data_IF_422142292856
#
_entry.id   IF_422142292856
#
_cell.length_a   1.000
_cell.length_b   1.000
_cell.length_c   1.000
_cell.angle_alpha   90.00
_cell.angle_beta   90.00
_cell.angle_gamma   90.00
#
_symmetry.space_group_name_H-M   'P 1'
#
loop_
_entity.id
_entity.type
_entity.pdbx_description
1 polymer ?
#
# COMPACT_ATOMS: atom_id res chain seq x y z
N UNK A 1 43.12 6.44 -27.40
CA UNK A 1 41.23 6.16 -27.33
C UNK A 1 40.81 4.89 -26.92
N UNK A 2 40.52 4.45 -25.97
CA UNK A 2 40.33 3.15 -25.39
C UNK A 2 38.98 3.01 -25.41
N UNK A 3 38.13 2.11 -26.39
CA UNK A 3 36.96 1.87 -26.75
C UNK A 3 37.15 0.50 -25.39
N UNK A 4 36.26 0.18 -24.38
CA UNK A 4 35.99 -0.33 -23.97
C UNK A 4 34.25 -1.68 -24.21
N UNK A 5 35.13 -3.00 -24.24
CA UNK A 5 33.75 -3.61 -24.72
C UNK A 5 33.06 -4.02 -23.57
N UNK A 6 31.53 -3.47 -24.11
CA UNK A 6 30.17 -3.74 -23.32
C UNK A 6 30.04 -5.50 -23.23
N UNK A 7 30.61 -6.08 -22.11
CA UNK A 7 30.01 -7.64 -22.81
C UNK A 7 29.02 -7.59 -21.33
N UNK A 8 27.88 -7.34 -21.94
CA UNK A 8 26.39 -7.57 -21.55
C UNK A 8 26.42 -9.17 -21.00
N UNK A 9 26.92 -8.94 -19.92
CA UNK A 9 26.16 -10.03 -19.10
C UNK A 9 24.89 -10.21 -18.57
N UNK A 10 24.11 -10.63 -20.28
CA UNK A 10 22.81 -10.65 -19.98
C UNK A 10 22.96 -12.57 -19.15
N UNK A 11 22.73 -12.43 -17.88
CA UNK A 11 22.38 -13.50 -16.75
C UNK A 11 20.97 -13.66 -17.51
N UNK A 12 20.64 -14.49 -18.05
CA UNK A 12 19.35 -14.89 -18.38
C UNK A 12 18.74 -15.74 -17.26
N UNK A 13 18.73 -15.40 -15.93
CA UNK A 13 18.12 -15.73 -14.92
C UNK A 13 16.50 -14.98 -15.53
N UNK A 14 15.41 -16.13 -16.23
CA UNK A 14 14.65 -16.12 -16.48
C UNK A 14 13.40 -14.91 -15.77
N UNK A 15 13.22 -13.72 -15.96
CA UNK A 15 12.62 -12.95 -15.21
C UNK A 15 11.08 -13.89 -14.94
N UNK A 16 10.83 -15.07 -15.19
CA UNK A 16 9.72 -15.55 -14.87
C UNK A 16 9.83 -16.12 -13.71
N UNK A 17 11.50 -17.01 -13.47
CA UNK A 17 11.15 -17.48 -11.98
C UNK A 17 10.97 -17.06 -11.02
N UNK A 18 12.00 -15.23 -11.27
CA UNK A 18 11.80 -14.00 -9.88
C UNK A 18 10.43 -13.93 -9.90
N UNK A 19 9.66 -13.81 -11.10
CA UNK A 19 8.68 -13.39 -10.70
C UNK A 19 7.51 -14.23 -9.98
N UNK A 20 7.82 -15.84 -10.30
CA UNK A 20 7.23 -16.26 -9.11
C UNK A 20 7.67 -16.87 -8.19
N UNK A 21 8.96 -16.27 -8.07
CA UNK A 21 9.43 -16.76 -7.03
C UNK A 21 9.07 -15.23 -5.58
N UNK A 22 8.65 -14.20 -6.58
CA UNK A 22 7.65 -12.78 -5.70
C UNK A 22 6.44 -13.16 -5.66
N UNK A 23 5.85 -13.87 -6.45
CA UNK A 23 4.38 -14.07 -6.20
C UNK A 23 3.81 -15.00 -5.04
N UNK A 24 5.26 -16.30 -4.63
CA UNK A 24 4.91 -17.44 -3.88
C UNK A 24 5.09 -16.32 -2.38
N UNK A 25 4.28 -15.96 -1.68
CA UNK A 25 4.01 -15.56 -0.23
C UNK A 25 2.25 -15.28 -0.30
N UNK A 26 2.14 -15.40 0.76
CA UNK A 26 0.43 -15.28 1.30
C UNK A 26 -0.30 -14.83 0.37
N UNK A 27 0.00 -13.11 0.32
CA UNK A 27 -0.78 -12.06 -0.05
C UNK A 27 -1.75 -12.77 -1.02
N UNK A 28 -0.40 -13.32 -2.11
CA UNK A 28 -0.80 -13.68 -3.49
C UNK A 28 -1.23 -14.73 -3.88
N UNK A 29 -1.43 -16.26 -2.64
CA UNK A 29 -1.68 -17.31 -2.56
C UNK A 29 -3.32 -17.59 -3.30
N UNK A 30 -4.10 -16.68 -3.44
CA UNK A 30 -5.34 -16.99 -3.81
C UNK A 30 -5.91 -16.39 -5.63
N UNK A 31 -4.67 -15.95 -5.96
CA UNK A 31 -4.71 -15.04 -7.13
C UNK A 31 -4.23 -16.32 -8.42
N UNK A 32 -5.19 -16.05 -9.10
CA UNK A 32 -6.01 -17.27 -10.72
C UNK A 32 -4.49 -16.70 -11.42
N UNK A 33 -4.26 -17.48 -12.19
CA UNK A 33 -2.33 -17.04 -13.37
C UNK A 33 -3.26 -15.94 -14.16
N UNK A 34 -4.86 -15.67 -14.62
CA UNK A 34 -4.96 -14.56 -15.25
C UNK A 34 -4.76 -12.81 -14.33
N UNK A 35 -5.05 -13.00 -12.92
CA UNK A 35 -4.59 -12.18 -11.83
C UNK A 35 -3.24 -11.95 -11.90
N UNK A 36 -2.44 -12.78 -11.42
CA UNK A 36 -1.13 -13.23 -11.74
C UNK A 36 -0.19 -12.28 -12.96
N UNK A 37 -0.72 -12.64 -13.96
CA UNK A 37 -0.41 -12.13 -15.18
C UNK A 37 -0.85 -10.84 -14.90
N UNK A 38 -1.63 -10.29 -14.97
CA UNK A 38 -1.89 -8.82 -14.81
C UNK A 38 -0.91 -7.95 -13.57
N UNK A 39 -1.11 -8.66 -12.98
CA UNK A 39 -0.46 -7.90 -11.57
C UNK A 39 1.48 -8.03 -11.89
N UNK A 40 1.96 -8.77 -12.66
CA UNK A 40 3.01 -9.12 -13.21
C UNK A 40 3.52 -7.82 -14.03
N UNK A 41 2.29 -7.85 -14.86
CA UNK A 41 2.62 -6.63 -15.97
C UNK A 41 2.43 -5.16 -15.33
N UNK A 42 1.31 -4.65 -14.54
CA UNK A 42 1.64 -3.66 -13.97
C UNK A 42 2.88 -3.71 -12.98
N UNK A 43 3.30 -4.47 -12.56
CA UNK A 43 4.54 -4.70 -11.47
C UNK A 43 5.84 -4.20 -12.51
N UNK A 44 5.71 -4.74 -13.57
CA UNK A 44 6.67 -4.72 -14.53
C UNK A 44 6.93 -3.19 -15.31
N UNK A 45 5.62 -2.27 -15.37
CA UNK A 45 5.54 -1.13 -15.90
C UNK A 45 5.68 -0.22 -14.72
N UNK A 46 5.55 -0.29 -13.30
CA UNK A 46 6.28 0.02 -12.07
C UNK A 46 7.88 0.28 -12.26
N UNK A 47 8.47 -0.77 -11.98
CA UNK A 47 9.67 -1.44 -12.38
C UNK A 47 10.88 -0.63 -13.17
N UNK A 48 9.90 -0.04 -14.43
CA UNK A 48 10.66 0.34 -15.77
C UNK A 48 10.64 1.94 -15.57
N UNK A 49 9.81 2.78 -14.64
CA UNK A 49 9.66 3.91 -14.18
C UNK A 49 9.78 4.40 -12.81
N UNK A 50 9.82 3.27 -12.35
CA UNK A 50 10.42 4.19 -10.45
C UNK A 50 11.63 3.51 -9.96
N UNK A 51 12.47 4.20 -9.68
CA UNK A 51 13.73 3.56 -8.81
C UNK A 51 13.57 3.31 -7.30
N UNK A 52 14.48 1.85 -7.21
CA UNK A 52 14.05 1.84 -5.81
C UNK A 52 15.59 1.88 -5.47
N UNK A 53 15.90 2.71 -4.36
CA UNK A 53 16.93 3.14 -3.73
C UNK A 53 17.28 2.68 -2.74
N UNK A 54 17.89 1.56 -2.00
CA UNK A 54 18.18 0.86 -0.94
C UNK A 54 19.45 2.06 -0.31
N UNK A 55 19.10 2.17 1.25
CA UNK A 55 19.86 2.94 2.39
C UNK A 55 20.44 1.38 3.40
N UNK A 56 21.23 2.70 3.84
CA UNK A 56 21.77 1.95 5.20
C UNK A 56 22.56 0.63 5.50
N UNK A 57 23.02 0.14 3.57
CA UNK A 57 23.82 -0.90 3.10
C UNK A 57 22.94 -2.16 3.04
N UNK A 58 21.90 -1.86 3.08
CA UNK A 58 20.70 -2.79 2.60
C UNK A 58 21.23 -3.70 1.04
N UNK A 59 21.61 -5.06 1.14
CA UNK A 59 21.78 -5.54 -0.07
C UNK A 59 20.37 -5.75 -1.03
N UNK A 60 19.63 -4.98 -1.96
CA UNK A 60 18.65 -5.31 -2.50
C UNK A 60 18.53 -6.53 -3.88
N UNK A 61 17.78 -7.41 -3.34
CA UNK A 61 18.22 -8.33 -4.91
C UNK A 61 16.61 -8.34 -5.51
N UNK A 62 17.05 -9.65 -6.58
CA UNK A 62 15.75 -9.20 -7.89
C UNK A 62 14.23 -9.33 -7.10
N UNK A 63 14.56 -10.58 -6.09
CA UNK A 63 12.90 -11.35 -5.57
C UNK A 63 12.86 -10.08 -4.68
N UNK A 64 13.60 -9.26 -3.87
CA UNK A 64 12.92 -8.07 -3.28
C UNK A 64 12.53 -6.92 -3.89
N UNK A 65 13.15 -6.60 -5.01
CA UNK A 65 12.38 -5.60 -5.89
C UNK A 65 11.19 -6.18 -6.46
N UNK A 66 11.05 -7.17 -7.02
CA UNK A 66 9.85 -7.42 -7.61
C UNK A 66 8.53 -8.07 -6.80
N UNK A 67 8.98 -8.57 -5.57
CA UNK A 67 7.91 -8.08 -4.79
C UNK A 67 7.55 -6.41 -4.49
N UNK A 68 8.48 -5.68 -3.94
CA UNK A 68 7.68 -4.43 -3.34
C UNK A 68 7.03 -4.02 -4.70
N UNK A 69 7.22 -3.93 -5.94
CA UNK A 69 6.44 -3.88 -7.42
C UNK A 69 5.25 -4.57 -7.21
N UNK A 70 5.43 -5.94 -7.33
CA UNK A 70 3.67 -6.38 -6.74
C UNK A 70 3.11 -6.00 -5.74
N UNK A 71 3.67 -5.20 -4.69
CA UNK A 71 2.35 -5.24 -3.60
C UNK A 71 1.83 -3.54 -4.04
N UNK A 72 2.94 -2.71 -4.94
CA UNK A 72 3.00 -1.62 -5.51
C UNK A 72 1.28 -1.91 -6.66
N UNK A 73 1.31 -2.89 -7.41
CA UNK A 73 1.04 -3.09 -8.47
C UNK A 73 -0.39 -3.45 -7.84
N UNK A 74 -0.54 -3.89 -6.53
CA UNK A 74 -1.68 -4.20 -6.44
C UNK A 74 -3.08 -3.55 -6.17
N UNK A 75 -2.99 -2.47 -5.67
CA UNK A 75 -4.29 -1.54 -5.52
C UNK A 75 -4.62 -0.60 -6.83
N UNK A 76 -3.52 -0.87 -7.68
CA UNK A 76 -3.39 0.07 -8.99
C UNK A 76 -3.42 -0.98 -10.11
N UNK A 77 -3.98 -2.43 -9.95
CA UNK A 77 -3.83 -3.52 -10.42
C UNK A 77 -5.18 -3.15 -12.00
N UNK A 78 -6.03 -3.12 -11.60
CA UNK A 78 -7.69 -2.28 -12.58
C UNK A 78 -7.43 -0.83 -12.86
N UNK A 79 -6.79 0.29 -12.38
CA UNK A 79 -6.75 1.13 -12.54
C UNK A 79 -5.41 1.56 -13.44
N UNK A 80 -4.72 1.11 -13.78
CA UNK A 80 -3.53 1.49 -14.30
C UNK A 80 -1.85 1.64 -13.33
N UNK A 81 -1.04 1.68 -13.62
CA UNK A 81 0.06 2.11 -13.51
C UNK A 81 0.27 3.56 -12.99
N UNK A 82 -0.09 4.29 -13.83
CA UNK A 82 -0.52 5.94 -13.91
C UNK A 82 -0.84 6.12 -13.28
N UNK A 83 -1.76 5.62 -12.47
CA UNK A 83 -2.51 5.72 -10.90
C UNK A 83 -1.33 6.10 -9.78
N UNK A 84 -0.02 6.04 -9.77
CA UNK A 84 1.04 6.11 -8.84
C UNK A 84 2.30 7.31 -9.77
N UNK A 85 1.67 7.64 -10.66
CA UNK A 85 2.93 9.27 -11.01
C UNK A 85 3.26 9.68 -10.25
N UNK A 86 2.41 10.01 -9.29
CA UNK A 86 2.86 11.25 -8.04
C UNK A 86 4.35 10.78 -7.03
N UNK A 87 4.96 9.79 -7.71
CA UNK A 87 6.44 9.66 -7.21
C UNK A 87 7.06 8.52 -8.37
N UNK A 88 8.63 8.92 -7.73
CA UNK A 88 9.60 8.68 -8.64
C UNK A 88 10.41 7.93 -7.89
N UNK A 89 10.79 7.62 -6.41
CA UNK A 89 11.84 7.04 -6.16
C UNK A 89 11.21 6.56 -4.70
N UNK A 90 11.48 5.60 -4.48
CA UNK A 90 11.35 4.52 -3.44
C UNK A 90 12.49 4.24 -2.63
N UNK A 91 12.10 4.96 -1.71
CA UNK A 91 13.67 4.70 -0.35
C UNK A 91 13.30 3.67 0.55
N UNK A 92 14.42 2.84 0.48
CA UNK A 92 14.42 1.26 1.35
C UNK A 92 15.21 1.72 2.41
N UNK A 93 14.92 1.66 3.47
CA UNK A 93 16.05 1.06 4.99
C UNK A 93 15.60 -0.07 5.46
N UNK A 94 16.56 -0.74 5.90
CA UNK A 94 16.61 -2.14 6.63
C UNK A 94 15.54 -1.94 7.89
N UNK A 95 15.35 -1.35 8.44
CA UNK A 95 14.46 -1.70 9.77
C UNK A 95 13.73 0.02 9.96
N UNK A 96 12.39 -0.18 10.41
CA UNK A 96 11.93 0.85 11.11
C UNK A 96 12.80 2.10 11.41
N UNK A 97 12.62 3.39 11.28
CA UNK A 97 13.31 4.67 11.57
C UNK A 97 12.34 6.02 12.68
N UNK A 98 12.81 6.04 13.47
CA UNK A 98 12.00 7.55 14.37
C UNK A 98 12.85 8.83 13.56
N UNK A 99 11.87 9.42 12.74
CA UNK A 99 11.97 10.52 12.28
C UNK A 99 11.47 12.13 13.03
N UNK A 100 12.91 12.45 14.10
CA UNK A 100 11.90 14.03 14.58
C UNK A 100 12.07 14.39 13.21
N UNK A 101 10.50 14.62 13.11
CA UNK A 101 10.54 16.17 12.13
C UNK A 101 9.70 17.38 13.12
N UNK A 102 10.28 18.46 13.03
CA UNK A 102 9.77 19.80 13.46
C UNK A 102 9.00 19.90 12.37
N UNK A 103 7.69 20.04 12.76
CA UNK A 103 6.43 20.50 12.07
C UNK A 103 5.98 22.20 12.37
N UNK A 104 5.63 22.86 11.96
CA UNK A 104 5.33 24.39 12.19
C UNK A 104 4.16 24.33 12.10
N UNK A 105 2.92 24.92 13.27
CA UNK A 105 2.24 25.30 13.51
C UNK A 105 1.24 26.42 12.68
N UNK A 106 0.34 27.09 12.56
CA UNK A 106 -0.44 27.73 11.57
C UNK A 106 0.36 29.72 12.74
N UNK A 107 0.41 29.27 13.84
CA UNK A 107 1.20 30.51 14.73
C UNK A 107 2.31 30.49 14.89
N UNK A 108 3.50 29.40 14.19
CA UNK A 108 4.63 29.33 13.44
C UNK A 108 5.37 28.73 14.61
N UNK A 109 4.72 28.10 15.88
CA UNK A 109 5.86 27.17 16.60
C UNK A 109 6.34 26.12 16.09
N UNK A 110 7.42 25.63 16.09
CA UNK A 110 7.87 24.31 15.52
C UNK A 110 8.05 23.51 17.11
N UNK A 111 6.93 22.43 16.34
CA UNK A 111 6.71 21.29 17.50
C UNK A 111 7.87 20.26 16.97
N UNK A 112 7.94 19.40 18.33
CA UNK A 112 9.47 18.06 18.14
C UNK A 112 8.62 17.05 18.90
N UNK A 113 7.87 16.23 17.80
CA UNK A 113 6.67 15.24 18.85
C UNK A 113 7.62 13.82 18.45
N UNK A 114 7.37 12.73 19.15
CA UNK A 114 7.41 11.61 18.18
C UNK A 114 6.36 11.36 17.18
N UNK A 115 6.48 11.16 16.29
CA UNK A 115 5.67 10.68 15.33
C UNK A 115 5.92 9.23 14.81
N UNK A 116 4.95 7.72 14.91
CA UNK A 116 5.28 6.93 14.26
C UNK A 116 5.00 7.11 13.07
N UNK A 117 6.14 7.66 11.93
CA UNK A 117 5.51 7.49 10.68
C UNK A 117 6.41 5.99 10.36
N UNK A 118 5.29 5.46 9.22
CA UNK A 118 5.98 4.09 8.76
C UNK A 118 6.30 4.50 7.38
N UNK A 119 5.57 5.48 7.08
CA UNK A 119 6.38 6.29 5.52
C UNK A 119 6.37 7.93 5.62
N UNK A 120 7.34 8.47 5.21
CA UNK A 120 6.92 9.77 4.69
C UNK A 120 6.76 9.84 3.02
N UNK A 121 5.25 10.36 2.65
CA UNK A 121 5.03 11.09 1.53
C UNK A 121 4.80 12.39 1.26
N UNK A 122 5.65 13.11 0.87
CA UNK A 122 5.69 14.63 0.76
C UNK A 122 4.87 14.82 -0.95
N UNK A 123 4.36 15.44 -0.89
CA UNK A 123 3.34 15.82 -1.96
C UNK A 123 3.55 15.48 -3.27
N UNK A 124 4.68 15.32 -3.75
CA UNK A 124 5.71 15.00 -4.82
C UNK A 124 7.18 14.11 -4.44
N UNK A 125 7.66 14.23 -3.36
CA UNK A 125 8.66 13.37 -2.97
C UNK A 125 8.57 11.66 -2.92
N UNK A 126 9.71 11.19 -2.36
CA UNK A 126 10.16 9.65 -2.50
C UNK A 126 8.93 9.34 -1.57
N UNK A 127 8.22 7.96 -1.99
CA UNK A 127 7.67 6.95 -0.99
C UNK A 127 9.01 6.17 0.19
N UNK A 128 8.45 6.45 1.24
CA UNK A 128 9.79 5.41 2.15
C UNK A 128 9.72 4.64 2.72
N UNK A 129 10.11 3.17 2.78
CA UNK A 129 9.49 2.16 3.22
C UNK A 129 10.97 1.50 4.25
N UNK A 130 10.78 0.35 4.93
CA UNK A 130 11.18 -0.11 5.12
C UNK A 130 11.45 -1.72 5.25
N UNK A 131 12.63 -2.33 5.09
CA UNK A 131 12.56 -3.79 4.66
C UNK A 131 11.57 -4.80 5.96
N UNK A 132 11.97 -4.56 6.83
CA UNK A 132 10.68 -5.18 8.05
C UNK A 132 9.61 -5.40 7.64
N UNK A 133 9.06 -4.25 7.86
CA UNK A 133 7.74 -4.06 7.70
C UNK A 133 7.11 -4.14 6.15
N UNK A 134 8.15 -4.23 5.24
CA UNK A 134 7.64 -4.44 3.79
C UNK A 134 7.66 -6.52 3.58
N UNK A 135 8.45 -6.97 4.36
CA UNK A 135 8.31 -8.31 4.67
C UNK A 135 6.86 -8.64 5.77
N UNK A 136 6.60 -7.69 6.72
CA UNK A 136 5.22 -8.28 7.11
C UNK A 136 3.94 -8.03 6.17
N UNK A 137 4.35 -7.03 5.13
CA UNK A 137 3.36 -7.18 4.09
C UNK A 137 3.19 -8.11 3.29
N UNK A 138 4.11 -9.06 3.80
CA UNK A 138 3.61 -10.40 2.65
C UNK A 138 2.33 -11.23 3.33
N UNK A 139 1.90 -11.33 4.37
CA UNK A 139 1.28 -12.08 5.27
C UNK A 139 -0.45 -11.48 4.56
N UNK A 140 -1.53 -12.03 4.99
CA UNK A 140 -2.45 -11.81 5.65
C UNK A 140 -2.77 -11.43 6.72
N UNK A 141 -2.24 -10.16 7.18
CA UNK A 141 -2.35 -9.85 8.60
C UNK A 141 -3.54 -8.56 8.84
N UNK A 142 -3.92 -7.97 7.97
CA UNK A 142 -4.44 -7.12 7.98
C UNK A 142 -3.68 -5.23 7.82
N UNK A 143 -2.16 -5.91 8.07
CA UNK A 143 -1.24 -5.00 7.78
C UNK A 143 -0.63 -4.83 6.64
N UNK A 144 -0.31 -3.73 5.69
CA UNK A 144 0.54 -3.87 4.69
C UNK A 144 1.07 -2.40 4.28
N UNK A 145 2.20 -1.81 4.58
CA UNK A 145 2.23 -0.58 4.48
C UNK A 145 3.00 -0.06 2.93
N UNK A 146 3.16 -1.12 1.89
CA UNK A 146 3.63 -0.93 0.56
C UNK A 146 1.58 -0.30 0.27
N UNK A 147 0.81 -0.99 0.76
CA UNK A 147 -0.49 -0.76 0.64
C UNK A 147 -0.71 0.74 1.14
N UNK A 148 -0.72 0.81 1.99
CA UNK A 148 -0.69 2.01 2.72
C UNK A 148 -0.33 3.69 1.86
N UNK A 149 1.16 3.49 1.77
CA UNK A 149 1.79 4.21 1.26
C UNK A 149 1.35 4.39 0.01
N UNK A 150 0.75 3.74 -0.90
CA UNK A 150 0.14 3.34 -2.34
C UNK A 150 -1.41 4.60 -2.06
N UNK A 151 -1.88 4.29 -1.28
CA UNK A 151 -3.65 4.53 -0.58
C UNK A 151 -3.58 6.42 -0.38
N UNK A 152 -2.13 6.52 0.19
CA UNK A 152 -1.99 7.71 0.69
C UNK A 152 -1.71 8.79 -1.25
N UNK A 153 -0.71 7.57 -1.79
CA UNK A 153 -0.57 8.70 -3.31
C UNK A 153 -1.88 8.73 -4.07
N UNK A 154 -2.54 7.74 -4.02
CA UNK A 154 -4.20 7.74 -4.53
C UNK A 154 -5.04 9.05 -4.27
N UNK A 155 -4.98 9.19 -2.85
CA UNK A 155 -5.85 10.27 -2.08
C UNK A 155 -5.34 11.67 -2.68
N UNK A 156 -4.11 11.84 -2.49
CA UNK A 156 -3.86 12.96 -3.14
C UNK A 156 -3.51 13.55 -4.74
N UNK A 157 -4.19 12.44 -5.44
CA UNK A 157 -3.47 12.58 -6.93
C UNK A 157 -4.97 13.61 -7.42
N UNK A 158 -6.15 13.81 -6.74
CA UNK A 158 -6.89 14.73 -7.19
C UNK A 158 -7.06 16.12 -6.70
N UNK A 159 -6.14 16.74 -5.75
CA UNK A 159 -6.08 17.93 -4.94
C UNK A 159 -4.86 18.36 -4.53
N UNK A 160 -4.15 17.26 -4.29
CA UNK A 160 -2.53 17.91 -3.49
C UNK A 160 -3.05 17.48 -2.36
N UNK A 161 -4.34 17.06 -1.67
CA UNK A 161 -4.57 17.40 -0.49
C UNK A 161 -5.08 15.80 -0.37
N UNK A 162 -4.51 15.29 1.85
CA UNK A 162 -4.75 14.13 1.81
C UNK A 162 -6.24 13.95 2.29
N UNK A 163 -6.93 13.60 2.11
CA UNK A 163 -8.66 13.70 2.60
C UNK A 163 -9.02 12.34 2.85
N UNK A 164 -8.72 11.34 2.86
CA UNK A 164 -9.82 10.09 2.82
C UNK A 164 -10.22 9.79 1.68
N UNK A 165 -10.51 10.40 0.34
CA UNK A 165 -11.28 10.68 -0.72
C UNK A 165 -10.78 10.61 -1.91
N UNK A 166 -10.29 9.22 -1.91
CA UNK A 166 -9.48 9.28 -3.91
C UNK A 166 -10.57 9.53 -4.48
N UNK A 167 -9.51 9.69 -5.89
CA UNK A 167 -10.64 10.12 -7.13
C UNK A 167 -11.57 9.75 -7.43
N UNK A 168 -12.91 9.76 -7.11
CA UNK A 168 -14.12 9.42 -7.17
C UNK A 168 -15.06 10.38 -8.03
N UNK A 169 -15.91 10.02 -8.66
CA UNK A 169 -17.24 10.58 -9.33
C UNK A 169 -17.87 11.44 -8.19
N UNK A 170 -17.83 13.13 -8.70
CA UNK A 170 -18.54 13.87 -7.47
C UNK A 170 -19.79 13.82 -6.94
N UNK A 171 -20.57 12.60 -7.68
CA UNK A 171 -22.16 12.11 -7.17
C UNK A 171 -21.66 11.20 -5.90
N UNK A 172 -20.46 10.57 -5.51
CA UNK A 172 -20.40 10.01 -4.75
C UNK A 172 -19.56 9.90 -3.68
N UNK A 173 -18.70 11.40 -3.65
CA UNK A 173 -18.22 12.11 -2.80
C UNK A 173 -19.24 12.29 -1.18
N UNK A 174 -19.95 12.58 -1.37
CA UNK A 174 -21.10 12.27 0.01
C UNK A 174 -20.95 10.92 0.92
N UNK A 175 -21.51 10.10 -0.09
CA UNK A 175 -21.70 8.94 0.37
C UNK A 175 -20.14 8.70 1.14
N UNK A 176 -19.37 8.60 0.23
CA UNK A 176 -17.92 7.91 0.76
C UNK A 176 -17.77 8.36 2.25
N UNK A 177 -17.59 9.94 2.14
CA UNK A 177 -16.84 10.65 3.20
C UNK A 177 -18.00 10.40 4.06
N UNK A 178 -19.21 10.48 4.46
CA UNK A 178 -20.30 10.25 5.31
C UNK A 178 -19.69 8.54 6.14
N UNK A 179 -19.87 7.49 5.27
CA UNK A 179 -19.25 6.45 5.69
C UNK A 179 -17.98 6.14 6.14
N UNK A 180 -17.33 6.67 5.38
CA UNK A 180 -15.44 7.00 5.94
C UNK A 180 -15.53 7.67 7.28
N UNK A 181 -16.25 8.42 7.73
CA UNK A 181 -16.58 9.10 9.01
C UNK A 181 -17.16 8.17 10.39
N UNK A 182 -18.17 7.55 9.91
CA UNK A 182 -18.92 6.81 10.70
C UNK A 182 -18.63 5.41 11.02
N UNK A 183 -17.11 5.31 9.79
CA UNK A 183 -16.25 3.73 10.61
C UNK A 183 -15.23 4.16 11.47
N UNK A 184 -14.82 5.50 11.67
CA UNK A 184 -13.99 6.26 12.38
C UNK A 184 -14.37 6.79 13.51
N UNK A 185 -15.45 7.07 13.35
CA UNK A 185 -15.95 7.08 14.81
C UNK A 185 -16.84 5.75 15.72
N UNK A 186 -16.92 4.67 14.75
CA UNK A 186 -17.34 3.17 15.23
C UNK A 186 -16.00 3.09 16.13
N UNK A 187 -14.89 3.12 15.18
CA UNK A 187 -13.32 2.53 15.68
C UNK A 187 -13.20 3.41 17.18
N UNK A 188 -12.83 4.75 16.91
CA UNK A 188 -12.88 5.43 17.97
C UNK A 188 -13.88 5.22 19.52
N UNK A 189 -14.88 4.80 19.20
CA UNK A 189 -15.98 4.29 20.45
C UNK A 189 -15.43 2.63 20.97
N UNK A 190 -15.16 2.10 19.84
CA UNK A 190 -14.35 0.54 20.38
C UNK A 190 -12.94 0.91 21.02
N UNK A 191 -12.49 1.85 20.85
CA UNK A 191 -10.54 2.20 21.29
C UNK A 191 -10.86 2.54 22.38
N UNK A 192 -12.09 4.08 22.80
CA UNK A 192 -12.85 3.94 24.37
C UNK A 192 -13.08 2.91 25.41
N UNK A 193 -13.40 1.89 25.06
CA UNK A 193 -14.19 1.09 25.41
C UNK A 193 -12.94 -0.49 25.66
N UNK A 194 -12.04 -0.49 24.96
CA UNK A 194 -11.27 -1.91 24.87
C UNK A 194 -9.60 -1.17 25.31
N UNK A 195 -9.65 -0.23 24.88
CA UNK A 195 -8.05 0.32 24.09
C UNK A 195 -7.47 -0.08 23.15
N UNK A 196 -6.41 0.65 22.85
CA UNK A 196 -5.98 0.50 21.17
C UNK A 196 -5.29 -1.03 21.28
N UNK A 197 -4.53 -1.45 21.98
CA UNK A 197 -3.98 -2.68 21.66
C UNK A 197 -5.45 -3.97 21.75
N UNK A 198 -6.46 -3.83 22.23
CA UNK A 198 -7.43 -5.02 22.15
C UNK A 198 -8.66 -4.62 20.80
N UNK A 199 -8.61 -3.50 20.01
CA UNK A 199 -9.24 -2.99 19.23
C UNK A 199 -9.30 -3.63 17.79
N UNK A 200 -10.08 -4.40 17.45
CA UNK A 200 -10.98 -5.24 16.45
C UNK A 200 -9.66 -4.92 15.36
N UNK A 201 -9.48 -3.77 15.10
CA UNK A 201 -8.85 -3.05 13.69
C UNK A 201 -7.66 -1.93 14.33
N UNK A 202 -6.98 -1.72 13.74
CA UNK A 202 -5.14 -1.15 14.00
C UNK A 202 -5.76 0.20 14.09
N UNK A 203 -5.89 0.53 15.48
CA UNK A 203 -6.59 2.32 16.12
C UNK A 203 -5.97 3.19 14.89
N UNK A 204 -4.78 3.37 14.42
CA UNK A 204 -4.54 4.39 14.12
C UNK A 204 -5.39 4.99 12.77
N UNK A 205 -6.53 4.13 12.11
CA UNK A 205 -7.33 4.03 11.30
C UNK A 205 -8.50 5.39 11.81
N UNK A 206 -8.01 5.63 13.37
CA UNK A 206 -9.10 6.77 13.66
C UNK A 206 -8.63 8.23 14.16
N UNK A 207 -7.54 8.19 13.51
CA UNK A 207 -6.57 9.55 14.26
C UNK A 207 -7.15 10.49 12.83
N UNK A 208 -7.08 10.59 11.57
CA UNK A 208 -7.75 11.28 10.48
C UNK A 208 -8.13 10.10 9.27
N UNK A 209 -9.06 11.09 8.88
CA UNK A 209 -9.44 10.77 7.00
C UNK A 209 -8.66 10.24 5.81
N UNK A 210 -7.47 9.92 6.18
CA UNK A 210 -6.41 10.20 5.34
C UNK A 210 -5.88 8.70 5.76
N UNK A 211 -5.46 8.42 7.07
CA UNK A 211 -5.04 7.23 7.57
C UNK A 211 -6.08 6.63 7.69
N UNK A 212 -7.39 6.76 7.68
CA UNK A 212 -8.55 5.94 7.93
C UNK A 212 -8.43 5.21 6.24
N UNK A 213 -8.62 6.22 5.47
CA UNK A 213 -8.53 5.62 4.62
C UNK A 213 -7.08 4.44 3.45
N UNK A 214 -6.02 5.31 4.70
CA UNK A 214 -5.12 4.09 4.00
C UNK A 214 -5.31 2.80 5.28
N UNK A 215 -5.40 2.59 6.02
CA UNK A 215 -5.01 1.60 7.05
C UNK A 215 -6.51 0.63 6.32
N UNK A 216 -7.86 1.26 6.48
CA UNK A 216 -8.80 0.39 5.39
C UNK A 216 -8.44 -0.14 4.25
N UNK A 217 -7.47 0.13 3.49
CA UNK A 217 -6.98 0.00 2.23
C UNK A 217 -6.12 -1.29 2.37
N UNK A 218 -4.92 -1.10 3.89
CA UNK A 218 -4.44 -2.34 3.56
C UNK A 218 -5.44 -4.02 4.46
N UNK A 219 -6.58 -3.75 5.14
CA UNK A 219 -7.92 -4.31 5.01
C UNK A 219 -8.36 -5.08 4.36
N UNK A 220 -8.83 -4.39 2.96
CA UNK A 220 -9.25 -4.32 2.17
C UNK A 220 -8.56 -5.56 1.28
N UNK A 221 -7.17 -5.60 1.42
CA UNK A 221 -6.46 -6.06 0.32
C UNK A 221 -5.32 -7.08 1.21
N UNK A 222 -5.17 -7.31 2.61
CA UNK A 222 -4.51 -8.32 3.04
C UNK A 222 -5.79 -9.09 3.65
N UNK A 223 -6.52 -8.46 4.85
CA UNK A 223 -7.96 -8.81 5.30
C UNK A 223 -9.48 -8.69 5.18
N UNK A 224 -9.61 -8.49 4.21
CA UNK A 224 -10.58 -8.22 3.58
C UNK A 224 -11.88 -9.07 4.40
N UNK A 225 -12.21 -10.07 4.95
CA UNK A 225 -13.41 -10.64 5.96
C UNK A 225 -13.65 -9.85 6.94
N UNK A 226 -11.94 -9.17 7.39
CA UNK A 226 -12.83 -8.15 8.48
C UNK A 226 -13.24 -7.10 8.09
N UNK A 227 -12.36 -6.64 7.03
CA UNK A 227 -13.41 -5.30 7.02
C UNK A 227 -14.63 -5.16 5.88
N UNK A 228 -15.00 -6.37 5.07
CA UNK A 228 -16.25 -6.59 4.59
C UNK A 228 -17.20 -6.92 5.90
N UNK A 229 -16.95 -7.39 6.93
CA UNK A 229 -17.88 -7.75 7.84
C UNK A 229 -18.33 -6.76 8.84
N UNK A 230 -17.01 -5.82 9.32
CA UNK A 230 -17.44 -4.46 10.07
C UNK A 230 -17.81 -3.30 9.57
N UNK A 231 -17.62 -3.13 8.15
CA UNK A 231 -17.57 -2.14 8.01
C UNK A 231 -17.86 -2.30 6.00
N UNK A 232 -19.09 -3.24 5.89
CA UNK A 232 -19.76 -3.55 4.82
C UNK A 232 -19.69 -2.38 3.93
N UNK A 233 -19.98 -0.69 4.28
CA UNK A 233 -20.30 0.05 3.24
C UNK A 233 -18.95 0.88 2.74
N UNK A 234 -18.11 0.52 3.54
CA UNK A 234 -16.86 1.09 3.08
C UNK A 234 -16.10 -0.27 2.56
N UNK A 235 -16.29 -0.71 2.68
CA UNK A 235 -15.88 -2.04 1.52
C UNK A 235 -16.50 -2.24 0.08
N UNK A 236 -17.89 -1.85 -0.09
CA UNK A 236 -18.25 -1.56 -1.27
C UNK A 236 -18.22 -0.16 -2.15
N UNK A 237 -17.75 0.45 -1.33
CA UNK A 237 -16.79 2.03 -1.95
C UNK A 237 -15.55 1.77 -2.26
N UNK A 238 -14.58 0.75 -1.79
CA UNK A 238 -13.49 0.67 -1.80
C UNK A 238 -13.06 -1.00 -2.95
N UNK A 239 -14.54 -1.47 -3.52
CA UNK A 239 -14.81 -2.24 -4.42
C UNK A 239 -15.09 -1.68 -5.69
N UNK A 240 -15.36 -0.59 -5.79
CA UNK A 240 -16.38 0.65 -6.90
C UNK A 240 -15.06 1.36 -7.10
N UNK A 241 -14.28 2.02 -6.35
CA UNK A 241 -12.93 2.33 -6.30
C UNK A 241 -11.91 1.88 -7.11
N UNK A 242 -11.29 0.91 -6.32
CA UNK A 242 -10.23 -0.33 -6.77
C UNK A 242 -10.44 -1.14 -8.06
N UNK A 243 -11.96 -1.36 -8.27
CA UNK A 243 -12.61 -2.27 -8.89
C UNK A 243 -11.90 -3.39 -8.82
N UNK A 244 -11.60 -4.13 -7.60
CA UNK A 244 -11.47 -5.09 -7.17
C UNK A 244 -12.53 -5.99 -6.30
N UNK A 245 -12.26 -7.37 -6.23
CA UNK A 245 -12.52 -8.21 -4.79
C UNK A 245 -12.52 -8.65 -4.29
N UNK A 246 -11.43 -8.57 -3.42
CA UNK A 246 -10.77 -9.48 -2.19
C UNK A 246 -11.38 -10.84 -1.52
N UNK A 247 -12.54 -10.13 -0.88
CA UNK A 247 -13.11 -11.19 -0.51
C UNK A 247 -13.51 -12.40 -1.53
N UNK A 248 -14.44 -12.38 -2.48
CA UNK A 248 -14.73 -12.61 -3.67
C UNK A 248 -13.25 -14.25 -4.38
N UNK A 249 -12.32 -12.66 -4.20
CA UNK A 249 -10.94 -13.91 -4.21
C UNK A 249 -10.58 -15.00 -3.74
N UNK A 250 -10.49 -14.46 -2.01
CA UNK A 250 -10.33 -15.49 -0.78
C UNK A 250 -11.43 -16.78 -0.99
N UNK A 251 -12.56 -16.48 -1.28
CA UNK A 251 -13.73 -17.33 -1.40
C UNK A 251 -13.18 -18.47 -2.65
N UNK A 252 -13.09 -17.77 -3.90
CA UNK A 252 -12.36 -18.66 -4.87
C UNK A 252 -11.29 -19.36 -4.90
N UNK A 253 -10.09 -18.50 -3.94
CA UNK A 253 -9.03 -19.72 -3.62
C UNK A 253 -9.68 -20.82 -2.62
N UNK A 254 -10.28 -20.32 -1.72
CA UNK A 254 -10.35 -21.82 -0.77
C UNK A 254 -11.46 -22.83 -1.54
N UNK A 255 -12.31 -22.64 -2.74
CA UNK A 255 -13.10 -23.60 -3.21
C UNK A 255 -12.46 -24.31 -4.37
N UNK A 256 -10.73 -23.71 -4.84
CA UNK A 256 -10.17 -24.61 -5.73
C UNK A 256 -9.22 -25.83 -4.67
N UNK A 257 -8.92 -25.34 -3.59
CA UNK A 257 -8.41 -26.27 -2.21
C UNK A 257 -9.09 -27.24 -2.01
N UNK A 258 -10.15 -27.08 -2.35
CA UNK A 258 -11.35 -28.48 -1.79
C UNK A 258 -11.56 -29.35 -2.62
#
# INVERSE_FOLDING_TARGET
MIKWPWKSNELKIDKSEVWQQALDIPLFSDFNNHEQQRLIRVATHLLQHKRLMQLQGLALDETMQARIALLFALPVMELGAEWLDGFHEILLYPTPFIVDTPWQDENGIVHSGTQVHAGQSWDQGPIVLNWLDVQDSFDKSGFNLVVHEAAHKLDIRNGGEATGIPPIPLREVVAWEHDLFAAMENLQEEIDMVGEEAASMDAYAATDSAECFAVLSEYFFSAPELLSERFPLVYGHFTRFYKQDPLMRQMRGRLADC
#
